data_IF_203574584537
#
_entry.id   IF_203574584537
#
_cell.length_a   1.000
_cell.length_b   1.000
_cell.length_c   1.000
_cell.angle_alpha   90.00
_cell.angle_beta   90.00
_cell.angle_gamma   90.00
#
_symmetry.space_group_name_H-M   'P 1'
#
loop_
_entity.id
_entity.type
_entity.pdbx_description
1 polymer ?
#
# COMPACT_ATOMS: atom_id res chain seq x y z
N UNK A 1 0.43 -14.56 -28.64
CA UNK A 1 -1.19 -14.38 -29.59
C UNK A 1 -1.67 -12.76 -28.74
N UNK A 2 -1.81 -12.18 -29.69
CA UNK A 2 -2.31 -10.80 -29.22
C UNK A 2 -4.39 -11.04 -29.43
N UNK A 3 -4.49 -10.94 -28.56
CA UNK A 3 -6.02 -10.87 -29.04
C UNK A 3 -6.71 -9.53 -29.46
N UNK A 4 -6.75 -9.82 -30.71
CA UNK A 4 -7.81 -8.50 -31.83
C UNK A 4 -9.20 -8.17 -31.30
N UNK A 5 -9.36 -7.32 -30.90
CA UNK A 5 -11.17 -6.93 -30.63
C UNK A 5 -11.99 -7.64 -31.36
N UNK A 6 -13.14 -7.83 -31.07
CA UNK A 6 -13.93 -8.70 -31.80
C UNK A 6 -14.56 -6.89 -32.78
N UNK A 7 -14.39 -7.53 -34.15
CA UNK A 7 -15.15 -5.94 -35.25
C UNK A 7 -16.67 -6.18 -34.57
N UNK A 8 -17.78 -7.05 -34.92
CA UNK A 8 -18.51 -7.09 -34.18
C UNK A 8 -18.94 -6.07 -32.57
N UNK A 9 -18.35 -5.77 -31.99
CA UNK A 9 -18.60 -5.16 -30.75
C UNK A 9 -18.57 -4.10 -31.06
N UNK A 10 -19.38 -3.09 -31.09
CA UNK A 10 -19.15 -1.83 -30.56
C UNK A 10 -18.32 -1.13 -29.74
N UNK A 11 -17.03 0.19 -30.14
CA UNK A 11 -16.78 0.12 -28.87
C UNK A 11 -17.06 0.82 -28.23
N UNK A 12 -16.71 0.24 -27.14
CA UNK A 12 -17.84 1.38 -25.91
C UNK A 12 -17.65 2.04 -24.48
N UNK A 13 -18.23 2.93 -24.38
CA UNK A 13 -17.62 4.36 -23.52
C UNK A 13 -17.58 3.41 -22.18
N UNK A 14 -16.39 4.28 -21.60
CA UNK A 14 -15.70 3.74 -20.17
C UNK A 14 -16.63 4.65 -19.47
N UNK A 15 -17.44 4.51 -18.58
CA UNK A 15 -17.69 5.43 -17.26
C UNK A 15 -17.22 5.28 -15.95
N UNK A 16 -16.59 5.57 -15.74
CA UNK A 16 -15.75 5.45 -14.20
C UNK A 16 -16.29 6.74 -13.55
N UNK A 17 -15.96 6.56 -12.36
CA UNK A 17 -16.12 6.99 -11.60
C UNK A 17 -14.83 7.61 -10.77
N UNK A 18 -14.67 9.61 -10.40
CA UNK A 18 -13.34 9.30 -9.81
C UNK A 18 -13.62 10.90 -8.90
N UNK A 19 -12.77 10.27 -8.01
CA UNK A 19 -13.00 11.21 -6.95
C UNK A 19 -11.81 11.37 -6.28
N UNK A 20 -11.26 12.93 -5.88
CA UNK A 20 -10.52 13.57 -5.97
C UNK A 20 -10.40 14.17 -3.87
N UNK A 21 -9.22 13.92 -3.58
CA UNK A 21 -9.29 14.14 -2.07
C UNK A 21 -8.34 15.08 -1.92
N UNK A 22 -8.78 15.61 -0.79
CA UNK A 22 -7.31 16.61 -0.17
C UNK A 22 -6.70 16.57 0.81
N UNK A 23 -6.19 16.70 1.34
CA UNK A 23 -4.96 16.25 2.75
C UNK A 23 -5.30 17.21 3.80
N UNK A 24 -6.24 17.15 4.81
CA UNK A 24 -6.59 18.22 5.98
C UNK A 24 -6.54 17.61 7.31
N UNK A 25 -5.72 18.45 7.83
CA UNK A 25 -5.63 17.64 9.56
C UNK A 25 -5.34 16.57 9.76
N UNK A 26 -4.04 16.08 8.95
CA UNK A 26 -3.79 14.75 8.79
C UNK A 26 -4.93 13.78 8.17
N UNK A 27 -6.27 13.84 7.60
CA UNK A 27 -7.23 12.92 7.13
C UNK A 27 -6.85 12.97 5.92
N UNK A 28 -8.18 12.35 4.77
CA UNK A 28 -8.33 12.58 3.95
C UNK A 28 -9.38 12.78 3.37
N UNK A 29 -9.90 14.13 2.73
CA UNK A 29 -10.91 14.56 2.80
C UNK A 29 -12.02 14.38 1.42
N UNK A 30 -13.04 13.80 1.50
CA UNK A 30 -13.08 13.86 -0.01
C UNK A 30 -13.86 15.61 -0.37
N UNK A 31 -12.92 16.08 -1.55
CA UNK A 31 -13.14 17.60 -2.00
C UNK A 31 -14.55 17.24 -3.36
N UNK A 32 -14.37 16.50 -4.11
CA UNK A 32 -15.10 15.85 -5.22
C UNK A 32 -15.19 15.12 -6.05
N UNK A 33 -16.57 14.91 -6.35
CA UNK A 33 -16.44 13.02 -6.73
C UNK A 33 -17.58 13.45 -8.70
N UNK A 34 -17.05 12.87 -9.19
CA UNK A 34 -17.48 13.01 -11.22
C UNK A 34 -17.18 11.64 -11.50
N UNK A 35 -18.25 11.62 -12.53
CA UNK A 35 -18.32 10.39 -13.59
C UNK A 35 -17.56 11.16 -14.88
N UNK A 36 -16.79 10.41 -15.22
CA UNK A 36 -16.00 10.40 -16.46
C UNK A 36 -16.17 9.51 -17.36
N UNK A 37 -16.88 9.44 -18.77
CA UNK A 37 -17.55 9.01 -19.58
C UNK A 37 -15.98 9.18 -21.18
N UNK A 38 -15.24 8.18 -20.78
CA UNK A 38 -14.41 8.05 -22.04
C UNK A 38 -14.84 7.17 -23.26
N UNK A 39 -14.48 7.72 -24.63
CA UNK A 39 -15.07 7.25 -25.53
C UNK A 39 -13.65 6.12 -26.16
N UNK A 40 -13.94 5.58 -26.77
CA UNK A 40 -13.05 4.50 -27.07
C UNK A 40 -11.76 4.78 -27.74
N UNK A 41 -11.54 5.84 -28.56
CA UNK A 41 -9.98 6.44 -28.72
C UNK A 41 -9.58 7.77 -27.75
N UNK A 42 -10.35 8.29 -26.66
CA UNK A 42 -10.22 9.29 -25.74
C UNK A 42 -9.28 8.68 -25.07
N UNK A 43 -7.81 9.67 -24.97
CA UNK A 43 -6.93 9.28 -23.93
C UNK A 43 -6.73 9.80 -22.93
N UNK A 44 -7.74 10.79 -22.69
CA UNK A 44 -7.81 11.63 -21.56
C UNK A 44 -8.73 12.63 -21.43
N UNK A 45 -8.54 12.82 -19.73
CA UNK A 45 -9.57 14.21 -19.57
C UNK A 45 -8.54 14.86 -18.61
N UNK A 46 -8.84 16.60 -18.62
CA UNK A 46 -8.17 17.22 -17.59
C UNK A 46 -9.18 17.20 -17.20
N UNK A 47 -8.67 16.25 -15.55
CA UNK A 47 -9.67 16.39 -14.36
C UNK A 47 -9.44 17.62 -13.39
N UNK A 48 -10.03 18.53 -13.69
CA UNK A 48 -9.22 20.11 -13.04
C UNK A 48 -9.54 20.19 -11.94
N UNK A 49 -8.54 20.23 -10.82
CA UNK A 49 -7.83 20.43 -9.68
C UNK A 49 -6.55 19.85 -9.02
N UNK A 50 -6.28 20.69 -8.19
CA UNK A 50 -4.60 20.54 -7.21
C UNK A 50 -5.42 19.90 -6.09
N UNK A 51 -5.39 18.11 -6.44
CA UNK A 51 -5.80 17.29 -4.96
C UNK A 51 -4.72 16.62 -4.74
N UNK A 52 -4.88 16.39 -3.47
CA UNK A 52 -3.59 15.84 -3.13
C UNK A 52 -3.64 14.31 -3.13
N UNK A 53 -5.14 13.19 -3.62
CA UNK A 53 -4.93 11.84 -3.80
C UNK A 53 -6.27 12.16 -5.20
N UNK A 54 -6.01 11.63 -6.21
CA UNK A 54 -7.15 11.59 -7.30
C UNK A 54 -6.96 9.73 -7.32
N UNK A 55 -8.24 9.58 -6.98
CA UNK A 55 -8.66 8.36 -6.84
C UNK A 55 -9.62 7.53 -8.54
N UNK A 56 -9.11 7.37 -9.54
CA UNK A 56 -10.23 6.62 -10.58
C UNK A 56 -10.77 5.60 -10.15
N UNK A 57 -12.23 5.49 -10.53
CA UNK A 57 -12.63 4.18 -10.21
C UNK A 57 -12.83 3.85 -9.06
N UNK A 58 -13.46 4.53 -7.77
CA UNK A 58 -13.50 4.91 -6.42
C UNK A 58 -14.29 3.93 -6.02
N UNK A 59 -15.32 3.55 -6.92
CA UNK A 59 -16.53 2.79 -6.66
C UNK A 59 -15.93 0.98 -6.17
N UNK A 60 -15.21 0.82 -7.53
CA UNK A 60 -14.43 -0.16 -8.03
C UNK A 60 -15.51 -1.40 -8.45
N UNK A 61 -16.61 -0.67 -9.21
CA UNK A 61 -17.49 -1.45 -10.05
C UNK A 61 -17.19 -1.69 -11.14
N UNK A 62 -16.11 -0.78 -11.78
CA UNK A 62 -15.35 -1.07 -13.41
C UNK A 62 -14.35 -2.43 -13.08
N UNK A 63 -14.03 -2.90 -14.24
CA UNK A 63 -13.23 -4.08 -14.44
C UNK A 63 -12.20 -3.16 -15.15
N UNK A 64 -11.02 -2.10 -14.89
CA UNK A 64 -10.14 -1.26 -14.98
C UNK A 64 -9.16 -1.46 -14.04
N UNK A 65 -7.81 -1.29 -14.77
CA UNK A 65 -6.24 -0.93 -14.12
C UNK A 65 -6.19 0.01 -13.75
N UNK A 66 -6.33 0.68 -12.37
CA UNK A 66 -5.54 2.04 -11.95
C UNK A 66 -4.45 2.45 -11.85
N UNK A 67 -3.96 3.29 -12.56
CA UNK A 67 -2.74 3.80 -12.03
C UNK A 67 -3.09 5.27 -11.65
N UNK A 68 -2.11 5.68 -10.45
CA UNK A 68 -1.89 6.67 -9.45
C UNK A 68 -0.76 7.87 -9.98
N UNK A 69 -0.94 9.15 -10.21
CA UNK A 69 -0.16 10.13 -10.74
C UNK A 69 1.19 9.86 -10.09
N UNK A 70 1.55 10.73 -9.76
CA UNK A 70 3.27 11.10 -8.91
C UNK A 70 2.76 11.15 -7.41
N UNK A 71 2.11 12.56 -7.28
CA UNK A 71 1.52 13.20 -6.33
C UNK A 71 0.46 12.30 -5.92
N UNK A 72 -0.66 12.13 -6.20
CA UNK A 72 -1.35 11.13 -5.70
C UNK A 72 -1.08 9.58 -4.73
N UNK A 73 -0.07 8.93 -5.78
CA UNK A 73 0.88 7.74 -4.99
C UNK A 73 1.62 8.10 -3.91
N UNK A 74 1.95 9.43 -3.75
CA UNK A 74 2.72 10.01 -2.87
C UNK A 74 2.02 10.22 -1.49
N UNK A 75 1.47 10.80 -1.92
CA UNK A 75 0.14 11.00 -0.59
C UNK A 75 -0.56 9.61 0.11
N UNK A 76 -0.96 8.93 -1.42
CA UNK A 76 -1.29 7.29 -0.39
C UNK A 76 -0.51 6.55 0.20
N UNK A 77 0.63 6.53 -0.29
CA UNK A 77 1.78 6.50 0.48
C UNK A 77 2.40 6.53 2.03
N UNK A 78 1.57 8.16 1.85
CA UNK A 78 2.06 8.99 3.56
C UNK A 78 0.66 8.57 4.32
N UNK A 79 -0.40 8.52 3.65
CA UNK A 79 -1.67 8.99 4.14
C UNK A 79 -2.63 7.46 3.81
N UNK A 80 -2.69 6.51 3.54
CA UNK A 80 -3.63 5.39 2.93
C UNK A 80 -4.69 5.38 3.85
N UNK A 81 -4.25 5.17 5.16
CA UNK A 81 -5.00 4.61 6.32
C UNK A 81 -5.80 5.73 6.57
N UNK A 82 -5.20 7.15 6.46
CA UNK A 82 -6.40 7.74 6.63
C UNK A 82 -7.35 8.65 5.79
N UNK A 83 -7.73 7.75 4.35
CA UNK A 83 -8.76 7.36 3.61
C UNK A 83 -9.53 6.92 4.07
N UNK A 84 -10.75 7.44 4.76
CA UNK A 84 -12.07 6.48 5.95
C UNK A 84 -13.37 5.41 4.53
N UNK A 85 -13.25 5.99 3.40
CA UNK A 85 -13.83 5.39 2.41
C UNK A 85 -13.12 4.29 1.50
N UNK A 86 -13.52 2.53 2.22
CA UNK A 86 -13.13 1.31 2.29
C UNK A 86 -13.08 0.96 0.74
N UNK A 87 -13.94 1.28 0.35
CA UNK A 87 -13.54 0.76 -1.33
C UNK A 87 -12.72 1.61 -2.42
N UNK A 88 -12.71 3.02 -1.80
CA UNK A 88 -11.75 3.71 -2.32
C UNK A 88 -10.65 3.29 -2.03
N UNK A 89 -10.41 3.03 -0.59
CA UNK A 89 -8.81 2.67 -0.35
C UNK A 89 -8.94 1.39 -0.42
N UNK A 90 -9.28 0.35 -0.97
CA UNK A 90 -8.79 -0.75 -1.86
C UNK A 90 -8.79 -0.97 -3.04
N UNK A 91 -9.28 0.45 -4.03
CA UNK A 91 -9.14 0.79 -5.28
C UNK A 91 -7.16 1.36 -5.06
N UNK A 92 -6.89 1.94 -4.29
CA UNK A 92 -5.70 2.51 -4.01
C UNK A 92 -4.14 1.11 -3.57
N UNK A 93 -4.78 0.31 -2.92
CA UNK A 93 -4.47 -0.75 -2.26
C UNK A 93 -3.92 -1.16 -3.75
N UNK A 94 -4.88 -1.88 -5.02
CA UNK A 94 -4.98 -2.32 -5.84
C UNK A 94 -3.36 -1.31 -6.77
N UNK A 95 -3.57 -0.36 -6.76
CA UNK A 95 -3.18 0.62 -7.87
C UNK A 95 -1.62 -0.03 -7.44
N UNK A 96 -1.42 0.62 -5.97
CA UNK A 96 -0.41 0.59 -5.15
C UNK A 96 0.53 -0.99 -5.43
N UNK A 97 0.10 -2.09 -5.15
CA UNK A 97 0.34 -3.20 -6.30
C UNK A 97 0.73 -3.56 -7.82
N UNK A 98 -0.37 -2.62 -8.43
CA UNK A 98 -0.02 -2.55 -9.74
C UNK A 98 1.13 -1.65 -10.25
N UNK A 99 1.69 -0.95 -9.07
CA UNK A 99 2.85 -0.27 -9.27
C UNK A 99 4.22 -0.94 -9.20
N UNK A 100 3.98 -1.99 -8.56
CA UNK A 100 4.92 -2.85 -7.99
C UNK A 100 5.22 -3.80 -9.04
N UNK A 101 4.07 -4.55 -9.40
CA UNK A 101 4.45 -5.68 -11.04
C UNK A 101 4.75 -4.52 -11.86
N UNK A 102 4.56 -3.13 -12.20
CA UNK A 102 4.69 -2.18 -13.72
C UNK A 102 6.21 -1.72 -13.10
N UNK A 103 6.88 -2.36 -11.94
CA UNK A 103 8.11 -1.67 -11.76
C UNK A 103 8.60 -0.24 -11.38
N UNK A 104 7.40 0.63 -11.21
CA UNK A 104 7.10 1.65 -10.68
C UNK A 104 7.14 2.25 -9.79
N UNK A 105 6.94 0.97 -8.22
CA UNK A 105 6.97 1.69 -7.27
C UNK A 105 8.03 -0.03 -6.42
N UNK A 106 9.00 0.71 -5.77
CA UNK A 106 10.10 -0.52 -5.21
C UNK A 106 9.04 -0.97 -4.22
N UNK A 107 9.22 -2.18 -4.59
CA UNK A 107 9.15 -3.59 -3.47
C UNK A 107 9.17 -3.08 -1.64
N UNK A 108 9.88 -2.35 -1.78
CA UNK A 108 10.52 -2.14 0.13
C UNK A 108 9.65 -1.15 0.14
N UNK A 109 9.17 -0.17 -0.29
CA UNK A 109 7.78 0.83 -0.28
C UNK A 109 6.73 0.16 -0.20
N UNK A 110 6.48 -0.26 -0.83
CA UNK A 110 5.10 -1.07 -0.60
C UNK A 110 5.02 -1.80 0.32
N UNK A 111 6.03 -2.41 0.89
CA UNK A 111 5.47 -3.63 2.32
C UNK A 111 5.91 -2.39 3.06
N UNK A 112 6.99 -1.14 2.89
CA UNK A 112 6.89 -0.38 4.65
C UNK A 112 4.70 0.06 4.92
N UNK A 113 4.61 0.60 3.51
CA UNK A 113 3.45 0.93 3.26
C UNK A 113 2.09 0.10 4.00
N UNK A 114 2.43 -1.16 3.78
CA UNK A 114 1.26 -2.43 3.87
C UNK A 114 2.08 -2.38 5.57
N UNK A 115 2.64 -2.00 5.96
CA UNK A 115 2.86 -2.11 7.51
C UNK A 115 2.63 -0.78 8.40
N UNK A 116 2.63 0.01 7.74
CA UNK A 116 2.17 1.27 8.42
C UNK A 116 0.96 1.90 8.13
N UNK A 117 -0.33 1.02 7.36
CA UNK A 117 -1.15 1.58 7.18
C UNK A 117 -2.44 0.15 7.16
N UNK A 118 -1.85 -0.96 6.89
CA UNK A 118 -2.63 -2.06 6.97
C UNK A 118 -3.31 -2.84 8.57
N UNK A 119 -2.46 -1.96 9.33
CA UNK A 119 -3.10 -2.36 10.83
C UNK A 119 -4.06 -2.05 10.97
N UNK A 120 -4.69 -0.75 10.34
CA UNK A 120 -6.31 0.49 10.37
C UNK A 120 -7.24 0.00 9.41
N UNK A 121 -6.74 -1.60 8.20
CA UNK A 121 -7.59 -2.05 7.81
C UNK A 121 -8.32 -3.53 8.98
N UNK A 122 -9.86 -2.80 8.92
CA UNK A 122 -10.73 -3.89 9.81
C UNK A 122 -11.62 -5.23 8.95
N UNK A 123 -10.94 -5.38 7.54
CA UNK A 123 -11.22 -6.38 7.08
C UNK A 123 -9.93 -7.33 6.93
N UNK A 124 -10.08 -8.60 7.90
CA UNK A 124 -9.41 -9.55 7.81
C UNK A 124 -8.87 -10.03 6.78
N UNK A 125 -9.96 -10.14 5.27
CA UNK A 125 -9.56 -10.82 3.56
C UNK A 125 -8.57 -10.24 3.49
N UNK A 126 -8.77 -8.43 3.27
CA UNK A 126 -8.12 -7.69 3.09
C UNK A 126 -6.16 -7.33 3.77
N UNK A 127 -6.40 -7.55 5.12
CA UNK A 127 -5.57 -7.71 5.71
C UNK A 127 -4.36 -8.57 5.15
N UNK A 128 -5.37 -9.59 5.53
CA UNK A 128 -4.16 -11.16 4.59
C UNK A 128 -3.78 -11.15 3.53
N UNK A 129 -4.48 -10.50 1.84
CA UNK A 129 -4.16 -10.11 1.23
C UNK A 129 -2.71 -9.46 0.84
N UNK A 130 -3.21 -8.05 2.15
CA UNK A 130 -1.82 -7.49 1.60
C UNK A 130 -0.48 -7.63 2.35
N UNK A 131 -0.90 -8.58 3.32
CA UNK A 131 0.32 -9.09 4.16
C UNK A 131 0.67 -10.17 2.93
N UNK A 132 0.23 -10.88 2.17
CA UNK A 132 0.54 -12.03 1.56
C UNK A 132 1.29 -11.10 0.10
N UNK A 133 1.06 -9.83 -0.36
CA UNK A 133 1.51 -9.05 -0.98
C UNK A 133 2.73 -8.70 -0.72
N UNK A 134 2.75 -7.90 0.16
CA UNK A 134 3.80 -7.12 0.72
C UNK A 134 5.04 -8.45 1.25
N UNK A 135 5.14 -9.39 1.72
CA UNK A 135 6.28 -10.65 1.54
C UNK A 135 6.29 -10.84 0.19
N UNK A 136 5.25 -11.72 -0.66
CA UNK A 136 5.62 -11.54 -2.04
C UNK A 136 6.63 -10.42 -2.86
N UNK A 137 6.30 -9.17 -2.69
CA UNK A 137 6.75 -7.95 -2.89
C UNK A 137 8.47 -8.28 -2.77
N UNK A 138 8.68 -8.38 -1.34
CA UNK A 138 10.13 -8.35 -0.87
C UNK A 138 10.75 -10.05 -1.68
N UNK A 139 10.04 -10.58 -1.39
CA UNK A 139 10.69 -12.26 -1.55
C UNK A 139 11.12 -12.10 -3.55
N UNK A 140 10.14 -11.60 -4.08
CA UNK A 140 10.67 -11.40 -5.72
C UNK A 140 10.97 -10.35 -6.51
N UNK A 141 10.55 -9.53 -5.98
CA UNK A 141 10.58 -7.96 -6.10
C UNK A 141 11.77 -7.00 -5.85
N UNK A 142 11.94 -7.58 -4.73
CA UNK A 142 12.98 -6.55 -3.61
C UNK A 142 14.17 -6.76 -3.70
N UNK A 143 15.47 -6.02 -3.84
CA UNK A 143 16.68 -5.66 -4.00
C UNK A 143 17.41 -7.17 -3.46
N UNK A 144 17.87 -8.05 -4.25
CA UNK A 144 18.81 -9.20 -2.64
C UNK A 144 20.00 -8.87 -2.47
N UNK A 145 20.15 -7.19 -2.64
CA UNK A 145 21.37 -6.43 -1.28
C UNK A 145 20.38 -6.41 -0.54
N UNK A 146 19.34 -5.32 -0.20
CA UNK A 146 18.82 -5.39 0.84
C UNK A 146 17.67 -6.69 1.54
N UNK A 147 18.19 -7.49 1.05
CA UNK A 147 17.83 -8.76 1.62
C UNK A 147 18.94 -9.81 2.65
N UNK A 148 19.82 -8.32 3.26
CA UNK A 148 20.59 -8.90 4.44
C UNK A 148 19.67 -9.70 5.79
N UNK A 149 18.91 -10.37 4.91
CA UNK A 149 18.95 -11.69 5.82
C UNK A 149 20.11 -12.43 6.35
N UNK A 150 20.66 -12.20 7.38
CA UNK A 150 21.95 -13.13 7.38
C UNK A 150 20.73 -14.31 8.37
N UNK A 151 20.25 -15.44 7.58
CA UNK A 151 19.89 -16.89 8.06
C UNK A 151 20.64 -17.26 9.50
N UNK A 152 21.19 -17.02 9.99
CA UNK A 152 22.13 -17.19 11.16
C UNK A 152 21.66 -16.21 12.59
N UNK A 153 20.96 -14.93 12.30
CA UNK A 153 20.93 -14.24 13.30
C UNK A 153 19.74 -14.52 13.93
N UNK A 154 18.54 -14.97 13.48
CA UNK A 154 17.37 -15.24 14.55
C UNK A 154 17.55 -16.25 15.29
N UNK A 155 18.49 -17.16 15.81
CA UNK A 155 19.15 -17.76 17.14
C UNK A 155 18.68 -16.93 18.21
N UNK A 156 17.44 -17.37 18.70
CA UNK A 156 16.54 -17.08 19.94
C UNK A 156 17.66 -16.76 21.22
N UNK A 157 18.52 -16.02 21.59
CA UNK A 157 19.44 -15.85 22.53
C UNK A 157 18.22 -15.71 24.04
N UNK A 158 18.07 -16.99 24.43
CA UNK A 158 17.63 -16.70 25.64
C UNK A 158 18.12 -15.61 26.76
N UNK A 159 17.83 -14.73 27.63
CA UNK A 159 18.54 -13.90 28.21
C UNK A 159 18.61 -14.95 29.36
N UNK A 160 19.68 -14.39 29.67
CA UNK A 160 20.76 -15.75 31.11
C UNK A 160 20.15 -14.42 32.23
N UNK A 161 19.63 -15.52 33.02
CA UNK A 161 19.37 -15.29 33.96
C UNK A 161 20.44 -14.13 34.95
N UNK A 162 20.56 -13.10 34.77
CA UNK A 162 21.33 -12.21 35.78
C UNK A 162 21.87 -12.59 37.11
N UNK A 163 22.92 -13.35 37.31
CA UNK A 163 22.98 -14.16 38.43
C UNK A 163 23.58 -13.03 39.20
N UNK A 164 22.68 -12.95 40.37
CA UNK A 164 23.22 -11.90 41.00
C UNK A 164 24.30 -12.39 41.63
N UNK A 165 25.62 -11.73 41.76
CA UNK A 165 26.85 -12.10 41.74
C UNK A 165 26.46 -11.42 43.81
N UNK A 166 26.05 -12.67 44.76
CA UNK A 166 25.80 -12.13 46.30
C UNK A 166 27.66 -11.96 46.59
N UNK A 167 27.40 -10.55 47.30
CA UNK A 167 28.30 -10.38 47.64
C UNK A 167 28.60 -10.90 49.48
N UNK A 168 29.49 -11.69 49.62
CA UNK A 168 29.74 -12.29 51.14
C UNK A 168 30.49 -10.96 51.88
N UNK A 169 29.78 -10.44 52.66
CA UNK A 169 30.95 -9.77 53.32
C UNK A 169 31.68 -10.52 54.17
N UNK A 170 32.73 -10.48 54.75
CA UNK A 170 33.45 -11.10 55.54
C UNK A 170 33.41 -10.12 56.47
N UNK A 171 32.97 -10.69 57.56
CA UNK A 171 32.17 -9.94 58.86
C UNK A 171 33.74 -10.64 60.18
N UNK A 172 34.47 -9.78 60.51
CA UNK A 172 35.77 -10.28 61.25
C UNK A 172 35.24 -10.51 62.92
N UNK A 173 35.25 -11.48 63.92
CA UNK A 173 35.41 -11.49 65.28
C UNK A 173 34.33 -10.60 65.89
N UNK A 174 34.27 -11.56 67.39
CA UNK A 174 34.62 -11.31 68.47
C UNK A 174 34.86 -12.81 69.19
N UNK A 175 36.00 -13.38 70.05
CA UNK A 175 36.46 -13.37 71.29
C UNK A 175 37.58 -14.12 71.37
#
# INVERSE_FOLDING_TARGET
>A
MVQLPDPEVQPRHLTVRVAAFDEREGELVLRHREHVSLGPRERGRDLAGFADLLVPNDDAVRHVKVRLDPRSRWTALRNLSKLDDRRARAVVWGALWDDVLDARLPARSYAAAVLTHGVRENDIGVLQLLLERAVRAVELYGNPEDRCWDNASWRWRPTSPRRRAGSRSRASAPT
#
